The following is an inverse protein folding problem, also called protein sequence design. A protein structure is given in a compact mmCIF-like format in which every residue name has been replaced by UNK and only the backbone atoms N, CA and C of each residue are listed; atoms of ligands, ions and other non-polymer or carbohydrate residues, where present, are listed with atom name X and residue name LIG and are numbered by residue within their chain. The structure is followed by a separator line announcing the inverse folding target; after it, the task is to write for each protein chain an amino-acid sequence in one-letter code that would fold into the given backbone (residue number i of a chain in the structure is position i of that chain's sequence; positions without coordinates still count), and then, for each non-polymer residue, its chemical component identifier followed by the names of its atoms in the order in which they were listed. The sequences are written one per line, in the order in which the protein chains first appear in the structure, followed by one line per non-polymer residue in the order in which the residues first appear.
data_IF_709870467422
#
_entry.id   IF_709870467422
#
_cell.length_a   1.000
_cell.length_b   1.000
_cell.length_c   1.000
_cell.angle_alpha   90.00
_cell.angle_beta   90.00
_cell.angle_gamma   90.00
#
_symmetry.space_group_name_H-M   'P 1'
#
loop_
_entity.id
_entity.type
_entity.pdbx_description
1 polymer ?
#
# COMPACT_ATOMS: atom_id res chain seq x y z
N UNK A 1 12.22 6.50 8.70
CA UNK A 1 11.86 6.47 6.80
C UNK A 1 10.57 6.98 7.17
N UNK A 2 9.75 7.33 6.18
CA UNK A 2 8.59 8.37 6.09
C UNK A 2 7.38 6.70 5.51
N UNK A 3 6.41 6.74 6.39
CA UNK A 3 5.81 5.57 5.48
C UNK A 3 4.89 5.98 4.01
N UNK A 4 4.82 7.34 4.15
CA UNK A 4 3.68 7.74 2.56
C UNK A 4 5.49 8.00 1.84
N UNK A 5 4.70 7.20 0.89
CA UNK A 5 5.09 7.41 -0.26
C UNK A 5 3.91 7.21 -1.96
N UNK A 6 4.82 8.09 -2.62
CA UNK A 6 3.42 8.00 -3.76
C UNK A 6 4.50 7.83 -5.09
N UNK A 7 3.34 7.48 -5.84
CA UNK A 7 3.91 7.14 -7.47
C UNK A 7 3.19 7.83 -8.38
N UNK A 8 2.77 8.02 -10.18
CA UNK A 8 2.04 8.16 -10.89
C UNK A 8 1.47 6.63 -11.30
N UNK A 9 0.38 6.33 -11.11
CA UNK A 9 -0.28 5.32 -12.41
C UNK A 9 -0.68 6.05 -13.45
N UNK A 10 -0.21 5.63 -14.56
CA UNK A 10 -0.38 6.31 -16.38
C UNK A 10 -1.95 6.94 -16.35
N UNK A 11 -2.83 6.05 -15.72
CA UNK A 11 -4.60 6.20 -16.18
C UNK A 11 -4.92 6.97 -14.59
N UNK A 12 -4.84 6.52 -13.95
CA UNK A 12 -5.39 6.73 -12.41
C UNK A 12 -4.94 8.16 -11.55
N UNK A 13 -3.76 8.46 -11.78
CA UNK A 13 -2.91 9.67 -11.51
C UNK A 13 -2.10 9.34 -10.23
N UNK A 14 -1.87 10.37 -8.79
CA UNK A 14 -1.54 9.53 -8.20
C UNK A 14 -1.86 9.17 -7.41
N UNK A 15 -0.82 7.73 -6.77
CA UNK A 15 -1.54 6.63 -5.96
C UNK A 15 -0.71 7.00 -4.84
N UNK A 16 -1.25 6.49 -3.43
CA UNK A 16 -0.70 6.44 -2.03
C UNK A 16 -0.01 4.86 -1.98
N UNK A 17 0.64 4.74 -0.98
CA UNK A 17 1.14 4.11 -0.44
C UNK A 17 0.50 3.36 0.70
N UNK A 18 -0.26 2.35 0.90
CA UNK A 18 -1.05 1.57 2.03
C UNK A 18 -0.45 0.66 3.09
N UNK A 19 0.06 -0.11 2.05
CA UNK A 19 1.33 -1.17 3.01
C UNK A 19 2.57 -1.95 2.03
N UNK A 20 3.24 -2.55 2.99
CA UNK A 20 4.34 -3.10 2.17
C UNK A 20 3.79 -4.36 2.24
N UNK A 21 4.56 -4.88 1.26
CA UNK A 21 3.27 -6.53 0.46
C UNK A 21 4.76 -7.75 0.52
N UNK A 22 5.74 -7.10 0.66
CA UNK A 22 6.79 -8.31 1.01
C UNK A 22 7.11 -8.31 -0.37
N UNK A 23 8.64 -8.84 -0.69
CA UNK A 23 9.34 -9.28 -1.42
C UNK A 23 9.65 -7.94 -2.65
N UNK A 24 9.39 -7.10 -2.53
CA UNK A 24 10.03 -6.06 -3.24
C UNK A 24 8.71 -5.27 -3.90
N UNK A 25 7.43 -5.86 -2.69
CA UNK A 25 5.65 -5.22 -3.64
C UNK A 25 5.32 -4.78 -2.64
N UNK A 26 4.60 -3.77 -3.00
CA UNK A 26 3.82 -2.41 -2.16
C UNK A 26 2.25 -2.17 -2.72
N UNK A 27 1.36 -2.10 -1.80
CA UNK A 27 0.02 -2.00 -1.89
C UNK A 27 0.08 -0.60 -1.99
N UNK A 28 -0.43 -0.13 -3.04
CA UNK A 28 -1.08 1.31 -3.41
C UNK A 28 -2.63 1.81 -4.00
N UNK A 29 -3.04 2.17 -3.14
CA UNK A 29 -4.57 2.92 -3.59
C UNK A 29 -4.49 4.31 -4.56
N UNK A 30 -5.45 4.77 -5.13
CA UNK A 30 -5.98 5.79 -5.70
C UNK A 30 -6.30 6.81 -4.82
N UNK A 31 -5.81 8.11 -4.99
CA UNK A 31 -6.12 9.55 -4.62
C UNK A 31 -7.55 10.30 -4.82
N UNK A 32 -7.63 9.91 -6.19
CA UNK A 32 -8.63 10.54 -7.43
C UNK A 32 -9.68 9.80 -7.98
N UNK A 33 -9.62 8.45 -7.68
CA UNK A 33 -10.54 7.75 -8.30
C UNK A 33 -11.83 6.74 -7.47
N UNK A 34 -12.60 6.51 -7.59
CA UNK A 34 -13.31 5.04 -6.84
C UNK A 34 -12.40 4.13 -6.46
N UNK A 35 -12.20 4.15 -5.02
CA UNK A 35 -10.59 3.47 -4.43
C UNK A 35 -10.47 2.27 -5.30
N UNK A 36 -9.35 2.17 -5.63
CA UNK A 36 -8.68 1.54 -6.50
C UNK A 36 -7.52 0.91 -5.89
N UNK A 37 -7.39 -0.44 -6.14
CA UNK A 37 -5.96 -1.46 -5.30
C UNK A 37 -5.32 -1.78 -6.68
N UNK A 38 -3.87 -1.19 -6.08
CA UNK A 38 -3.02 -2.18 -7.10
C UNK A 38 -1.77 -2.49 -6.02
N UNK A 39 -1.59 -3.70 -6.34
CA UNK A 39 0.01 -4.70 -5.61
C UNK A 39 0.78 -3.48 -7.05
N UNK A 40 2.01 -3.11 -6.99
CA UNK A 40 3.07 -2.37 -7.36
C UNK A 40 4.15 -3.45 -7.09
N UNK A 41 4.88 -3.89 -7.93
CA UNK A 41 6.46 -4.25 -8.51
C UNK A 41 7.31 -3.09 -8.55
N UNK A 42 8.01 -2.49 -8.17
CA UNK A 42 9.15 -1.89 -9.01
C UNK A 42 10.16 -2.50 -9.62
N UNK A 43 10.67 -2.48 -10.61
CA UNK A 43 11.33 -3.29 -11.56
C UNK A 43 12.46 -1.89 -12.47
N UNK A 44 13.61 -2.52 -12.42
CA UNK A 44 14.87 -1.76 -13.06
C UNK A 44 14.28 -0.69 -14.40
N UNK A 45 13.30 -1.00 -15.30
CA UNK A 45 12.72 -0.03 -16.29
C UNK A 45 11.83 0.36 -15.80
N UNK A 46 10.62 0.43 -14.94
CA UNK A 46 9.50 0.99 -14.40
C UNK A 46 8.43 0.41 -13.50
N UNK A 47 7.17 0.25 -13.21
CA UNK A 47 6.09 -0.34 -12.65
C UNK A 47 5.72 -1.16 -13.13
N UNK A 48 5.16 -2.25 -12.70
CA UNK A 48 3.96 -2.93 -12.57
C UNK A 48 3.06 -3.16 -12.27
N UNK A 49 1.73 -2.74 -12.57
CA UNK A 49 0.82 -2.24 -11.62
C UNK A 49 -0.29 -3.27 -11.61
N UNK A 50 -0.46 -4.36 -10.48
CA UNK A 50 -1.51 -5.34 -10.89
C UNK A 50 -2.97 -4.89 -10.20
N UNK A 51 -4.09 -4.63 -10.59
CA UNK A 51 -5.19 -4.32 -9.79
C UNK A 51 -5.30 -5.59 -9.02
N UNK A 52 -6.14 -5.22 -7.48
CA UNK A 52 -6.07 -6.05 -6.92
C UNK A 52 -7.68 -5.97 -6.25
N UNK A 53 -8.62 -6.82 -5.85
CA UNK A 53 -10.18 -6.44 -5.07
C UNK A 53 -9.62 -6.02 -3.78
N UNK A 54 -10.97 -5.01 -3.44
CA UNK A 54 -10.79 -4.77 -1.84
C UNK A 54 -10.29 -6.01 -0.75
N UNK A 55 -10.81 -7.00 -0.94
CA UNK A 55 -10.92 -7.98 0.26
C UNK A 55 -8.88 -8.27 0.16
N UNK A 56 -8.53 -8.67 -1.14
CA UNK A 56 -7.26 -8.76 -0.94
C UNK A 56 -6.06 -7.86 -0.76
N UNK A 57 -6.87 -6.22 -0.62
CA UNK A 57 -5.81 -5.31 -0.67
C UNK A 57 -5.89 -5.16 1.05
N UNK A 58 -6.88 -5.01 1.66
CA UNK A 58 -7.38 -5.35 3.14
C UNK A 58 -6.44 -6.64 3.85
N UNK A 59 -6.57 -7.91 3.42
CA UNK A 59 -5.22 -8.85 4.12
C UNK A 59 -4.31 -8.30 3.82
N UNK A 60 -3.23 -7.58 2.75
CA UNK A 60 -2.33 -7.45 2.67
C UNK A 60 -1.85 -6.45 3.71
N UNK A 61 -2.70 -5.87 3.94
CA UNK A 61 -2.55 -4.44 4.81
C UNK A 61 -2.53 -5.05 6.09
N UNK A 62 -3.23 -5.80 6.41
CA UNK A 62 -3.43 -6.61 7.73
C UNK A 62 -2.45 -7.35 8.15
N UNK A 63 -1.45 -8.02 7.08
CA UNK A 63 -0.45 -8.81 7.65
C UNK A 63 0.34 -7.88 7.52
N UNK A 64 0.40 -7.15 6.91
CA UNK A 64 1.85 -5.46 6.92
C UNK A 64 1.51 -5.36 8.79
N UNK A 65 0.70 -5.12 9.11
CA UNK A 65 0.17 -4.66 10.41
C UNK A 65 0.81 -5.97 11.39
N UNK A 66 0.28 -6.93 11.32
CA UNK A 66 0.84 -8.18 12.21
C UNK A 66 2.56 -8.11 12.22
N UNK A 67 3.42 -7.34 10.68
CA UNK A 67 4.67 -7.78 10.41
C UNK A 67 5.17 -6.48 11.70
N UNK A 68 4.73 -4.62 11.24
CA UNK A 68 5.09 -3.61 11.86
C UNK A 68 5.06 -4.08 13.58
N UNK A 69 3.92 -4.71 13.88
CA UNK A 69 3.80 -4.18 15.69
C UNK A 69 4.92 -5.62 15.95
N UNK A 70 5.66 -6.71 15.26
CA UNK A 70 7.02 -6.80 15.68
C UNK A 70 7.80 -6.19 15.73
N UNK A 71 8.02 -4.91 14.96
CA UNK A 71 9.31 -4.01 14.77
C UNK A 71 9.51 -3.02 15.58
N UNK A 72 8.39 -2.97 15.74
CA UNK A 72 7.92 -1.68 17.44
C UNK A 72 6.51 -0.93 17.43
N UNK A 73 5.98 -0.05 18.32
CA UNK A 73 5.19 -0.04 18.60
C UNK A 73 5.08 1.64 17.53
N UNK A 74 5.94 2.54 17.16
CA UNK A 74 6.02 3.51 16.29
C UNK A 74 6.07 3.00 14.75
N UNK A 75 6.34 2.03 14.88
CA UNK A 75 6.08 1.61 13.28
C UNK A 75 4.52 0.96 12.94
N UNK A 76 4.32 0.31 14.14
CA UNK A 76 3.05 -0.17 14.18
C UNK A 76 1.74 0.93 13.90
N UNK A 77 1.87 1.76 14.53
CA UNK A 77 1.45 3.27 14.64
C UNK A 77 0.80 3.81 13.56
N UNK A 78 2.16 4.00 12.92
CA UNK A 78 2.15 4.43 11.43
C UNK A 78 0.71 4.15 10.79
N UNK A 79 1.69 2.60 10.71
CA UNK A 79 0.88 1.81 9.22
C UNK A 79 -0.94 1.64 9.99
N UNK A 80 -0.80 1.34 11.13
CA UNK A 80 -2.37 1.28 11.75
C UNK A 80 -3.09 2.68 10.95
N UNK A 81 -2.58 4.11 11.22
CA UNK A 81 -2.72 5.22 10.55
C UNK A 81 -3.46 4.86 9.53
N UNK A 82 -2.82 4.64 8.19
CA UNK A 82 -2.86 4.34 6.97
C UNK A 82 -3.77 3.33 7.05
N UNK A 83 -4.25 2.09 7.76
CA UNK A 83 -5.01 1.18 7.43
C UNK A 83 -6.44 1.59 7.62
N UNK A 84 -6.59 2.28 9.29
CA UNK A 84 -7.74 2.73 9.05
C UNK A 84 -8.24 3.78 8.29
N UNK A 85 -7.63 5.05 7.61
CA UNK A 85 -7.62 5.68 6.57
C UNK A 85 -8.31 5.38 5.36
N UNK A 86 -7.72 3.90 5.06
CA UNK A 86 -7.83 3.37 3.94
C UNK A 86 -9.07 2.08 3.74
N UNK A 87 -9.83 1.73 4.77
CA UNK A 87 -10.48 0.56 4.94
C UNK A 87 -11.24 0.49 6.04
N UNK A 88 -11.54 1.64 7.09
CA UNK A 88 -12.59 1.99 7.76
C UNK A 88 -12.81 3.60 7.71
#
# INVERSE_FOLDING_TARGET
MSTERYLNHPTFGLLYRVAEAGEGRDLYATLYAQRMFFLVTIQERGAQFEVIPLMDARHLAEQNLARARREGPDVHARWRQLFDQTFI
#
